data_IF_540642444164
#
_entry.id   IF_540642444164
#
_cell.length_a   1.000
_cell.length_b   1.000
_cell.length_c   1.000
_cell.angle_alpha   90.00
_cell.angle_beta   90.00
_cell.angle_gamma   90.00
#
_symmetry.space_group_name_H-M   'P 1'
#
loop_
_entity.id
_entity.type
_entity.pdbx_description
1 polymer ?
#
# COMPACT_ATOMS: atom_id res chain seq x y z
N UNK A 1 -28.48 -7.92 -22.38
CA UNK A 1 -28.16 -6.92 -21.17
C UNK A 1 -26.91 -7.55 -20.74
N UNK A 2 -25.88 -7.09 -21.14
CA UNK A 2 -24.35 -7.06 -20.40
C UNK A 2 -24.21 -6.57 -19.43
N UNK A 3 -24.65 -6.92 -18.02
CA UNK A 3 -24.03 -6.55 -17.19
C UNK A 3 -22.67 -6.90 -16.71
N UNK A 4 -21.88 -5.80 -17.38
CA UNK A 4 -20.39 -5.65 -17.44
C UNK A 4 -19.83 -5.70 -16.12
N UNK A 5 -19.29 -6.15 -15.74
CA UNK A 5 -18.07 -6.47 -14.43
C UNK A 5 -17.46 -5.59 -14.67
N UNK A 6 -17.73 -4.29 -13.72
CA UNK A 6 -16.73 -2.86 -13.11
C UNK A 6 -15.40 -3.93 -13.27
N UNK A 7 -14.89 -4.03 -13.69
CA UNK A 7 -13.16 -4.44 -13.67
C UNK A 7 -12.77 -2.77 -12.73
N UNK A 8 -12.32 -3.37 -11.41
CA UNK A 8 -11.23 -2.50 -10.87
C UNK A 8 -10.32 -1.81 -11.57
N UNK A 9 -10.11 -0.94 -11.64
CA UNK A 9 -8.91 -0.31 -12.46
C UNK A 9 -7.47 -0.32 -11.50
N UNK A 10 -7.90 -0.04 -10.55
CA UNK A 10 -7.15 0.63 -9.33
C UNK A 10 -7.02 -0.65 -8.20
N UNK A 11 -5.82 -0.76 -7.63
CA UNK A 11 -5.57 -1.82 -6.47
C UNK A 11 -4.78 -0.87 -5.53
N UNK A 12 -5.40 -0.34 -4.57
CA UNK A 12 -5.10 -0.14 -3.38
C UNK A 12 -4.34 -1.03 -1.94
N UNK A 13 -3.11 -0.87 -1.76
CA UNK A 13 -2.85 -2.14 -0.68
C UNK A 13 -2.54 -1.26 0.33
N UNK A 14 -2.86 -2.12 1.65
CA UNK A 14 -2.60 -1.62 2.43
C UNK A 14 -1.72 -3.32 3.58
N UNK A 15 -0.69 -3.22 4.14
CA UNK A 15 -0.05 -4.30 4.88
C UNK A 15 0.28 -4.14 6.05
N UNK A 16 -0.40 -4.88 7.30
CA UNK A 16 0.32 -4.81 8.40
C UNK A 16 0.31 -5.81 8.97
N UNK A 17 0.94 -6.81 10.22
CA UNK A 17 1.00 -7.62 10.90
C UNK A 17 0.63 -7.40 12.01
N UNK A 18 -0.31 -6.58 12.54
CA UNK A 18 -1.70 -6.52 13.61
C UNK A 18 -2.16 -5.34 13.30
N UNK A 19 -3.50 -5.24 12.70
CA UNK A 19 -4.16 -4.34 12.49
C UNK A 19 -4.50 -3.99 13.53
N UNK A 20 -4.69 -2.78 13.70
CA UNK A 20 -5.64 -1.87 14.95
C UNK A 20 -6.10 -0.16 14.89
N UNK A 21 -6.33 0.59 15.52
CA UNK A 21 -6.19 2.13 15.64
C UNK A 21 -5.20 2.93 14.99
N UNK A 22 -4.07 2.40 15.99
CA UNK A 22 -2.57 2.79 15.76
C UNK A 22 -1.85 2.27 14.48
N UNK A 23 -2.21 1.40 13.42
CA UNK A 23 -2.37 1.39 12.27
C UNK A 23 -2.87 1.85 11.42
N UNK A 24 -4.04 2.32 12.01
CA UNK A 24 -5.19 3.00 11.11
C UNK A 24 -5.87 2.49 10.24
N UNK A 25 -6.94 1.26 10.81
CA UNK A 25 -7.67 0.45 10.77
C UNK A 25 -9.00 1.11 10.16
N UNK A 26 -9.63 2.31 11.44
CA UNK A 26 -10.24 2.88 10.91
C UNK A 26 -10.50 4.19 9.67
N UNK A 27 -9.10 4.17 9.45
CA UNK A 27 -9.20 4.74 8.41
C UNK A 27 -8.98 4.14 6.59
N UNK A 28 -8.98 3.43 7.04
CA UNK A 28 -8.88 2.05 5.60
C UNK A 28 -10.58 1.82 5.43
N UNK A 29 -10.99 1.80 6.57
CA UNK A 29 -13.03 1.60 6.21
C UNK A 29 -13.24 2.91 5.88
N UNK A 30 -12.82 4.16 6.63
CA UNK A 30 -13.09 5.19 5.70
C UNK A 30 -13.01 5.64 4.33
N UNK A 31 -11.61 5.15 3.77
CA UNK A 31 -11.19 5.34 2.52
C UNK A 31 -12.00 4.39 1.47
N UNK A 32 -13.01 3.01 2.15
CA UNK A 32 -13.49 2.19 1.08
C UNK A 32 -14.99 3.22 1.05
N UNK A 33 -15.12 3.63 2.04
CA UNK A 33 -16.49 4.41 1.74
C UNK A 33 -16.24 5.78 0.89
N UNK A 34 -15.30 5.65 0.64
CA UNK A 34 -15.02 6.98 -0.29
C UNK A 34 -14.37 7.40 -1.48
N UNK A 35 -13.90 5.91 -1.68
CA UNK A 35 -13.13 5.96 -3.20
C UNK A 35 -14.17 5.09 -3.76
N UNK A 36 -14.36 5.61 -5.77
CA UNK A 36 -15.62 4.86 -6.37
C UNK A 36 -15.54 3.51 -6.71
N UNK A 37 -16.12 2.81 -7.06
CA UNK A 37 -15.52 1.40 -7.73
C UNK A 37 -14.70 1.01 -8.73
N UNK A 38 -14.32 1.70 -9.09
CA UNK A 38 -12.72 1.64 -9.97
C UNK A 38 -11.72 1.28 -8.88
N UNK A 39 -11.77 1.58 -7.78
CA UNK A 39 -10.58 1.56 -6.55
C UNK A 39 -11.29 -0.03 -5.84
N UNK A 40 -10.34 -0.87 -5.82
CA UNK A 40 -10.28 -2.61 -5.57
C UNK A 40 -9.27 -2.24 -4.12
N UNK A 41 -9.88 -2.26 -2.87
CA UNK A 41 -9.07 -2.06 -1.49
C UNK A 41 -8.55 -3.68 -1.37
N UNK A 42 -7.61 -3.67 -1.08
CA UNK A 42 -6.59 -4.99 -0.45
C UNK A 42 -6.40 -4.68 1.08
N UNK A 43 -6.21 -5.65 2.03
CA UNK A 43 -5.71 -5.35 3.57
C UNK A 43 -5.16 -7.04 3.99
N UNK A 44 -3.72 -6.68 3.89
CA UNK A 44 -2.89 -7.91 4.53
C UNK A 44 -2.52 -8.11 5.79
N UNK A 45 -2.35 -9.29 6.38
CA UNK A 45 -2.33 -9.63 8.23
C UNK A 45 -3.66 -8.99 8.89
N UNK A 46 -4.63 -9.40 8.20
CA UNK A 46 -5.80 -9.25 9.00
C UNK A 46 -6.30 -9.96 9.71
N UNK A 47 -7.26 -10.60 10.28
CA UNK A 47 -7.68 -11.91 11.08
C UNK A 47 -9.74 -11.70 11.11
N UNK A 48 -10.30 -12.85 11.75
CA UNK A 48 -11.37 -12.60 11.91
C UNK A 48 -12.04 -11.23 12.44
N UNK A 49 -11.24 -11.07 13.54
CA UNK A 49 -11.88 -10.06 14.24
C UNK A 49 -11.21 -8.45 13.40
N UNK A 50 -10.55 -8.15 13.16
CA UNK A 50 -10.43 -7.26 11.64
C UNK A 50 -11.26 -7.34 10.68
N UNK A 51 -11.93 -8.59 10.23
CA UNK A 51 -12.82 -8.32 9.47
C UNK A 51 -14.24 -7.90 10.06
N UNK A 52 -14.43 -7.93 10.92
CA UNK A 52 -15.70 -7.62 11.53
C UNK A 52 -16.01 -5.79 11.52
N UNK A 53 -14.32 -5.09 11.57
CA UNK A 53 -14.75 -4.02 10.86
C UNK A 53 -14.36 -3.30 9.48
N UNK A 54 -14.44 -3.89 8.82
CA UNK A 54 -13.97 -3.69 7.48
C UNK A 54 -15.16 -4.20 6.58
N UNK A 55 -15.45 -2.98 5.51
CA UNK A 55 -16.33 -3.14 4.80
C UNK A 55 -16.56 -4.12 3.56
N UNK A 56 -17.79 -4.45 3.55
CA UNK A 56 -17.69 -5.94 2.59
C UNK A 56 -17.23 -5.85 1.04
N UNK A 57 -16.61 -4.65 0.84
CA UNK A 57 -15.98 -4.57 -0.70
C UNK A 57 -14.48 -4.43 -0.49
N UNK A 58 -14.29 -4.89 0.38
CA UNK A 58 -12.04 -4.62 1.07
C UNK A 58 -12.30 -6.40 0.58
N UNK A 59 -10.92 -6.54 0.21
CA UNK A 59 -10.48 -7.79 0.27
C UNK A 59 -9.55 -8.20 1.35
N UNK A 60 -9.96 -8.89 1.94
CA UNK A 60 -8.98 -9.21 3.06
C UNK A 60 -8.32 -10.42 3.18
N UNK A 61 -7.08 -10.58 3.65
CA UNK A 61 -6.34 -11.61 3.28
C UNK A 61 -5.20 -11.82 4.67
N UNK A 62 -5.78 -13.00 5.23
CA UNK A 62 -5.26 -12.89 6.81
C UNK A 62 -3.78 -13.16 6.77
N UNK A 63 -3.31 -13.90 5.87
CA UNK A 63 -1.84 -14.36 6.05
C UNK A 63 -1.22 -14.61 4.48
N UNK A 64 -0.44 -14.53 4.19
CA UNK A 64 0.68 -15.17 3.13
C UNK A 64 1.67 -16.07 3.91
N UNK A 65 1.65 -16.85 2.94
CA UNK A 65 2.30 -18.04 2.99
C UNK A 65 4.06 -18.10 2.59
N UNK A 66 4.70 -16.96 2.27
CA UNK A 66 5.91 -17.33 2.36
C UNK A 66 6.35 -15.40 1.42
N UNK A 67 7.29 -14.96 1.58
CA UNK A 67 7.55 -13.68 1.23
C UNK A 67 7.97 -13.57 -0.48
N UNK A 68 7.64 -14.85 -1.09
CA UNK A 68 7.14 -14.67 -2.67
C UNK A 68 6.05 -14.35 -2.64
N UNK A 69 5.55 -15.04 -2.39
CA UNK A 69 3.88 -14.87 -2.15
C UNK A 69 3.53 -13.31 -1.92
N UNK A 70 4.10 -12.58 -0.62
CA UNK A 70 3.92 -10.76 -0.53
C UNK A 70 4.26 -10.15 -1.73
N UNK A 71 5.26 -10.15 -1.88
CA UNK A 71 5.66 -9.76 -3.04
C UNK A 71 5.37 -10.09 -4.33
N UNK A 72 4.75 -10.67 -4.43
CA UNK A 72 3.66 -11.35 -5.95
C UNK A 72 2.24 -10.04 -5.02
N UNK A 73 1.96 -10.22 -4.28
CA UNK A 73 0.24 -9.24 -3.60
C UNK A 73 1.04 -7.47 -4.15
N UNK A 74 2.36 -7.51 -3.32
CA UNK A 74 2.58 -5.83 -3.86
C UNK A 74 2.80 -5.82 -5.05
N UNK A 75 3.54 -6.22 -6.10
CA UNK A 75 3.12 -5.69 -7.24
C UNK A 75 2.33 -5.58 -8.21
N UNK A 76 1.35 -6.32 -7.77
CA UNK A 76 0.05 -6.10 -7.53
C UNK A 76 -0.86 -4.72 -8.31
N UNK A 77 0.08 -4.05 -6.69
CA UNK A 77 -0.83 -3.07 -6.34
C UNK A 77 -0.71 -1.85 -7.19
N UNK A 78 -1.77 -0.44 -7.31
CA UNK A 78 -1.58 0.33 -8.32
C UNK A 78 -0.95 1.81 -7.08
N UNK A 79 -1.26 1.38 -5.88
CA UNK A 79 -0.11 2.70 -4.73
C UNK A 79 -0.58 1.22 -3.21
N UNK A 80 0.18 1.89 -2.80
CA UNK A 80 0.31 1.30 -1.35
C UNK A 80 0.05 2.70 -0.45
N UNK A 81 -0.87 2.47 0.54
CA UNK A 81 -0.85 3.18 1.72
C UNK A 81 -1.12 2.76 2.88
N UNK A 82 -0.31 3.33 3.82
CA UNK A 82 0.52 3.29 4.71
C UNK A 82 -1.08 4.49 6.07
N UNK A 83 -1.58 4.21 6.47
CA UNK A 83 -2.74 5.57 7.31
C UNK A 83 -1.91 4.53 8.89
N UNK A 84 -0.56 4.63 9.14
CA UNK A 84 0.30 4.16 10.47
C UNK A 84 -0.01 5.58 11.41
N UNK A 85 0.04 5.41 12.17
CA UNK A 85 -0.27 6.65 13.50
C UNK A 85 1.04 7.03 14.16
N UNK A 86 2.10 5.39 14.23
CA UNK A 86 2.88 5.04 14.99
C UNK A 86 3.85 4.60 14.09
N UNK A 87 4.70 4.66 13.76
CA UNK A 87 5.82 4.27 12.93
C UNK A 87 7.32 4.59 13.40
N UNK A 88 8.32 3.34 13.11
CA UNK A 88 9.78 3.45 13.77
C UNK A 88 10.15 3.76 12.22
N UNK A 89 10.46 2.97 11.47
CA UNK A 89 11.11 3.02 10.15
C UNK A 89 10.40 2.81 8.90
N UNK A 90 9.24 2.17 8.92
CA UNK A 90 8.03 2.46 8.08
C UNK A 90 8.67 1.28 6.86
N UNK A 91 8.81 -0.04 7.47
CA UNK A 91 9.35 -1.19 6.69
C UNK A 91 8.87 -1.50 5.95
N UNK A 92 7.69 -1.69 5.75
CA UNK A 92 6.36 -1.52 4.73
C UNK A 92 6.43 -0.90 3.44
N UNK A 93 6.63 0.83 3.64
CA UNK A 93 6.60 1.73 3.03
C UNK A 93 7.58 0.96 1.88
N UNK A 94 9.23 0.41 2.42
CA UNK A 94 10.46 0.22 1.76
C UNK A 94 10.00 -0.81 1.14
N UNK A 95 9.15 -1.87 1.33
CA UNK A 95 9.25 -3.38 0.35
C UNK A 95 8.08 -2.93 -0.48
N UNK A 96 7.16 -2.20 -0.45
CA UNK A 96 6.55 -1.36 -1.50
C UNK A 96 7.06 -0.88 -2.43
N UNK A 97 8.03 -0.33 -2.15
CA UNK A 97 9.01 0.66 -3.05
C UNK A 97 9.72 -0.41 -4.13
N UNK A 98 10.51 -1.26 -3.38
CA UNK A 98 11.28 -2.76 -3.64
C UNK A 98 10.32 -3.04 -4.70
N UNK A 99 9.46 -3.72 -4.77
CA UNK A 99 8.04 -4.00 -5.54
C UNK A 99 7.89 -3.50 -6.38
N UNK A 100 8.83 -1.86 -6.92
CA UNK A 100 8.17 -0.99 -7.65
C UNK A 100 6.88 -0.08 -7.56
N UNK A 101 5.87 -0.33 -6.55
CA UNK A 101 4.93 0.25 -5.82
C UNK A 101 4.82 1.90 -5.56
N UNK A 102 4.11 2.79 -5.91
CA UNK A 102 4.46 4.05 -5.34
C UNK A 102 3.46 3.99 -3.98
N UNK A 103 4.62 5.02 -2.85
CA UNK A 103 3.78 4.80 -1.47
C UNK A 103 2.87 6.22 -1.08
N UNK A 104 1.82 6.04 -0.65
CA UNK A 104 1.09 7.33 0.47
C UNK A 104 1.59 6.88 1.64
N UNK A 105 1.71 7.87 2.70
CA UNK A 105 2.00 7.37 3.89
C UNK A 105 1.79 8.67 5.08
N UNK A 106 1.04 8.51 6.45
CA UNK A 106 0.71 9.70 7.24
C UNK A 106 2.63 10.13 7.41
N UNK A 107 2.18 11.28 7.78
CA UNK A 107 3.53 12.24 8.35
C UNK A 107 3.60 11.66 10.26
N UNK A 108 4.17 10.36 9.83
CA UNK A 108 4.77 9.73 10.95
C UNK A 108 6.18 8.85 11.37
N UNK A 109 6.69 9.56 12.66
CA UNK A 109 7.75 8.57 12.89
C UNK A 109 8.59 8.57 11.67
N UNK A 110 9.17 7.54 11.40
CA UNK A 110 10.43 7.27 10.05
C UNK A 110 9.50 7.12 8.71
N UNK A 111 8.46 6.88 8.73
CA UNK A 111 7.19 6.73 7.50
C UNK A 111 7.95 7.87 6.14
N UNK A 112 7.96 8.83 6.80
CA UNK A 112 8.10 10.01 5.25
C UNK A 112 10.15 9.77 4.96
N UNK A 113 10.65 9.29 6.10
CA UNK A 113 11.52 9.33 5.01
C UNK A 113 12.01 8.44 4.31
N UNK A 114 10.84 7.48 4.37
CA UNK A 114 11.13 6.39 3.11
C UNK A 114 10.97 7.11 1.95
N UNK A 115 9.67 7.59 1.36
CA UNK A 115 10.14 8.48 0.36
C UNK A 115 10.64 9.31 0.14
N UNK A 116 10.42 9.94 -1.40
CA UNK A 116 11.24 10.84 -2.08
C UNK A 116 10.02 11.41 -2.84
N UNK A 117 10.47 12.53 -4.08
CA UNK A 117 9.57 13.41 -4.43
C UNK A 117 9.23 12.38 -6.08
N UNK A 118 9.94 11.05 -6.32
CA UNK A 118 9.48 10.66 -7.24
C UNK A 118 9.04 9.16 -7.48
N UNK A 119 8.56 8.97 -5.53
CA UNK A 119 8.44 7.97 -4.92
C UNK A 119 7.17 7.64 -4.42
N UNK A 120 6.73 8.71 -4.32
CA UNK A 120 5.36 8.72 -3.22
C UNK A 120 4.65 10.18 -2.38
N UNK A 121 3.84 9.90 -1.56
CA UNK A 121 3.36 11.67 -1.33
C UNK A 121 2.84 11.22 0.02
N UNK A 122 3.55 12.50 0.99
CA UNK A 122 3.31 11.86 2.38
C UNK A 122 2.32 13.02 2.96
N UNK A 123 1.53 12.80 3.63
CA UNK A 123 -0.05 13.40 4.07
C UNK A 123 0.19 13.37 5.57
N UNK A 124 -0.83 14.45 6.46
CA UNK A 124 -0.42 15.33 7.20
C UNK A 124 -1.04 13.87 8.24
N UNK A 125 -1.15 13.91 9.31
CA UNK A 125 -1.18 12.57 10.06
C UNK A 125 -3.07 12.92 10.41
N UNK A 126 -3.77 11.48 10.27
CA UNK A 126 -5.28 11.91 9.97
C UNK A 126 -6.27 12.39 8.92
N UNK A 127 -5.33 12.64 8.28
CA UNK A 127 -5.96 13.47 6.99
C UNK A 127 -6.38 12.93 5.91
N UNK A 128 -7.81 12.25 6.38
CA UNK A 128 -8.13 10.88 5.53
C UNK A 128 -8.68 11.23 4.12
N UNK A 129 -8.70 12.99 3.90
CA UNK A 129 -9.30 13.38 2.55
C UNK A 129 -8.25 13.60 1.99
N UNK A 130 -7.11 13.64 2.95
CA UNK A 130 -5.27 13.79 1.98
C UNK A 130 -5.12 12.68 1.29
N UNK A 131 -4.86 11.84 2.30
CA UNK A 131 -4.73 10.31 0.97
C UNK A 131 -5.68 10.02 0.59
N UNK A 132 -7.02 10.09 0.74
CA UNK A 132 -7.71 9.57 -0.59
C UNK A 132 -6.96 10.34 -1.50
N UNK A 133 -7.31 11.68 -1.84
CA UNK A 133 -6.99 12.47 -2.96
C UNK A 133 -5.42 12.42 -3.34
N UNK A 134 -4.62 11.94 -2.80
CA UNK A 134 -2.78 11.08 -3.11
C UNK A 134 -3.20 9.66 -3.68
N UNK A 135 -4.12 9.02 -3.14
CA UNK A 135 -4.83 7.80 -3.59
C UNK A 135 -5.07 8.15 -5.64
N UNK A 136 -5.82 8.77 -5.43
CA UNK A 136 -6.51 9.27 -6.91
C UNK A 136 -5.69 9.83 -7.31
N UNK A 137 -5.06 10.87 -7.26
CA UNK A 137 -3.82 11.39 -7.60
C UNK A 137 -2.75 10.70 -8.58
N UNK A 138 -2.39 9.55 -7.93
CA UNK A 138 -1.41 8.75 -7.92
C UNK A 138 -2.04 7.64 -9.41
N UNK A 139 -3.56 7.30 -8.84
CA UNK A 139 -3.72 6.30 -9.53
C UNK A 139 -4.27 6.39 -11.23
N UNK A 140 -5.13 7.76 -11.28
CA UNK A 140 -5.50 8.35 -12.11
C UNK A 140 -4.14 9.14 -13.38
N UNK A 141 -3.20 9.27 -12.87
CA UNK A 141 -2.47 10.55 -13.53
C UNK A 141 -1.27 9.94 -13.74
N UNK A 142 -1.08 8.94 -13.19
CA UNK A 142 0.14 7.89 -13.02
C UNK A 142 1.38 8.17 -12.94
N UNK A 143 1.55 9.33 -11.24
CA UNK A 143 2.47 10.41 -11.23
C UNK A 143 3.73 9.74 -11.05
N UNK A 144 4.08 8.34 -10.75
CA UNK A 144 5.34 7.84 -10.12
C UNK A 144 5.51 6.62 -10.99
N UNK A 145 6.77 6.24 -11.66
CA UNK A 145 7.19 5.18 -12.24
C UNK A 145 7.89 3.94 -11.29
N UNK A 146 7.76 2.64 -11.85
CA UNK A 146 8.17 1.54 -10.86
C UNK A 146 9.39 1.74 -11.04
N UNK A 147 9.87 2.08 -11.74
CA UNK A 147 12.23 2.35 -11.89
C UNK A 147 12.30 3.48 -10.72
N UNK A 148 11.69 3.93 -10.34
CA UNK A 148 12.16 5.40 -9.41
C UNK A 148 11.54 4.79 -7.98
N UNK A 149 10.61 3.89 -8.44
CA UNK A 149 9.90 3.83 -6.77
C UNK A 149 11.59 2.57 -6.47
N UNK A 150 12.06 1.28 -6.96
CA UNK A 150 12.86 0.73 -6.98
C UNK A 150 14.09 1.11 -6.76
N UNK A 151 15.03 2.30 -7.40
CA UNK A 151 15.75 3.06 -7.18
C UNK A 151 15.54 3.83 -5.62
N UNK A 152 14.44 4.25 -5.42
CA UNK A 152 14.44 4.74 -3.83
C UNK A 152 14.69 3.40 -2.94
N UNK A 153 14.39 2.34 -2.88
CA UNK A 153 13.97 1.20 -2.11
C UNK A 153 15.85 1.09 -1.82
N UNK A 154 16.38 1.05 -3.31
CA UNK A 154 18.21 0.85 -3.13
C UNK A 154 19.35 1.43 -2.32
N UNK A 155 18.45 2.72 -2.22
CA UNK A 155 19.41 3.62 -1.11
C UNK A 155 19.48 3.51 0.03
N UNK A 156 18.16 2.19 0.77
CA UNK A 156 18.10 2.04 2.17
C UNK A 156 19.22 0.72 2.09
N UNK A 157 20.80 1.05 2.54
CA UNK A 157 21.78 -0.11 2.73
C UNK A 157 21.71 -0.86 3.79
N UNK A 158 22.23 -1.77 3.81
CA UNK A 158 22.29 -3.42 4.74
C UNK A 158 20.97 -3.56 4.86
N UNK A 159 19.67 -3.46 3.98
CA UNK A 159 18.63 -4.35 4.21
C UNK A 159 18.62 -5.46 3.17
N UNK A 160 19.01 -6.41 3.36
CA UNK A 160 19.19 -7.41 2.35
C UNK A 160 17.83 -8.19 2.07
N UNK A 161 16.85 -7.93 2.96
CA UNK A 161 15.47 -8.50 2.89
C UNK A 161 14.88 -7.65 1.62
N UNK A 162 14.92 -5.93 1.30
CA UNK A 162 14.70 -5.40 -0.06
C UNK A 162 15.14 -5.81 -0.71
N UNK A 163 16.52 -6.16 -0.76
CA UNK A 163 17.22 -7.22 -2.45
C UNK A 163 16.61 -7.93 -2.60
N UNK A 164 16.08 -9.00 -1.72
CA UNK A 164 15.24 -9.81 -2.20
C UNK A 164 13.74 -9.68 -2.82
N UNK A 165 13.06 -8.54 -2.39
CA UNK A 165 12.23 -7.85 -2.85
C UNK A 165 12.45 -7.33 -4.51
N UNK A 166 13.40 -7.25 -4.25
CA UNK A 166 13.90 -6.12 -5.96
C UNK A 166 13.81 -7.20 -6.91
N UNK A 167 14.68 -8.53 -6.33
CA UNK A 167 14.71 -9.53 -7.34
C UNK A 167 12.96 -10.82 -7.61
N UNK A 168 12.52 -10.63 -6.81
CA UNK A 168 11.27 -11.29 -7.10
C UNK A 168 10.40 -10.42 -8.15
N UNK A 169 10.69 -8.56 -7.38
CA UNK A 169 10.36 -8.29 -8.84
C UNK A 169 10.47 -8.37 -10.46
N UNK A 170 12.38 -8.46 -10.31
CA UNK A 170 12.42 -8.61 -11.84
C UNK A 170 12.08 -9.84 -12.10
N UNK A 171 11.77 -10.91 -12.24
CA UNK A 171 11.51 -12.75 -11.60
C UNK A 171 10.84 -12.55 -12.24
N UNK A 172 9.21 -11.71 -11.97
CA UNK A 172 8.11 -11.98 -12.22
C UNK A 172 6.88 -12.38 -13.82
N UNK A 173 8.18 -12.48 -14.78
CA UNK A 173 7.91 -13.05 -15.63
C UNK A 173 7.62 -14.23 -15.74
#
# INVERSE_FOLDING_TARGET
MGGGQVKNKYIVLFVSFGWSIYKGLDVIAELAKMLTNDYRIVVVGTDNYVDEFLPNNVISIHRTQNQKQLAEIYTTATVFANPTREEMFGMVNIEALACGVPVVTFRTGGSPECLDSKSGIVVEKDDVDGMKDAIVEICERKMFNEINCIKRAQQFKGLDKFNEYIELYKNRE
#
